data_IF_196483811638
#
_entry.id   IF_196483811638
#
_cell.length_a   1.000
_cell.length_b   1.000
_cell.length_c   1.000
_cell.angle_alpha   90.00
_cell.angle_beta   90.00
_cell.angle_gamma   90.00
#
_symmetry.space_group_name_H-M   'P 1'
#
loop_
_entity.id
_entity.type
_entity.pdbx_description
1 polymer ?
#
# COMPACT_ATOMS: atom_id res chain seq x y z
N UNK A 1 -3.03 -9.91 17.88
CA UNK A 1 -3.50 -8.51 17.25
C UNK A 1 -2.94 -7.75 16.18
N UNK A 2 -3.26 -7.86 14.79
CA UNK A 2 -2.56 -7.24 13.89
C UNK A 2 -2.55 -5.74 14.27
N UNK A 3 -1.35 -4.86 14.40
CA UNK A 3 -0.99 -3.46 14.46
C UNK A 3 -1.39 -2.81 12.73
N UNK A 4 -2.60 -2.44 12.87
CA UNK A 4 -2.95 -1.38 11.05
C UNK A 4 -2.31 -0.32 11.35
N UNK A 5 -1.10 0.28 10.83
CA UNK A 5 -0.74 1.27 10.59
C UNK A 5 -1.42 2.31 9.82
N UNK A 6 -1.64 3.45 9.93
CA UNK A 6 -1.99 4.62 9.09
C UNK A 6 -0.86 5.22 8.23
N UNK A 7 -1.00 4.88 6.68
CA UNK A 7 0.00 5.61 5.61
C UNK A 7 -0.98 6.16 4.95
N UNK A 8 0.01 7.19 4.29
CA UNK A 8 -0.39 8.17 3.44
C UNK A 8 0.08 8.20 2.35
N UNK A 9 -0.32 7.86 1.14
CA UNK A 9 0.23 7.56 0.12
C UNK A 9 -0.43 8.92 -0.94
N UNK A 10 0.22 9.55 -1.85
CA UNK A 10 -0.25 10.40 -2.51
C UNK A 10 -1.45 11.52 -2.40
N UNK A 11 -1.22 11.63 -1.02
CA UNK A 11 -2.60 12.21 -0.20
C UNK A 11 -3.56 11.32 0.23
N UNK A 12 -3.89 10.30 0.03
CA UNK A 12 -4.41 9.46 0.30
C UNK A 12 -4.29 8.54 1.85
N UNK A 13 -5.23 8.69 2.53
CA UNK A 13 -5.08 7.63 3.84
C UNK A 13 -5.39 6.23 3.69
N UNK A 14 -4.46 5.34 4.07
CA UNK A 14 -5.30 3.54 4.06
C UNK A 14 -4.54 3.07 5.52
N UNK A 15 -4.81 2.18 6.32
CA UNK A 15 -5.02 1.86 7.25
C UNK A 15 -4.21 0.21 6.98
N UNK A 16 -3.23 -0.27 7.02
CA UNK A 16 -1.95 -1.67 6.83
C UNK A 16 -1.56 -2.19 7.45
N UNK A 17 -1.54 -3.61 7.86
CA UNK A 17 -0.95 -4.29 8.79
C UNK A 17 0.39 -3.82 8.55
N UNK A 18 1.53 -3.68 9.72
CA UNK A 18 2.69 -3.62 10.05
C UNK A 18 3.29 -4.91 8.96
N UNK A 19 4.39 -4.23 8.24
CA UNK A 19 5.08 -5.27 7.76
C UNK A 19 4.46 -5.19 6.18
N UNK A 20 3.59 -4.53 5.54
CA UNK A 20 2.59 -4.29 4.36
C UNK A 20 3.54 -3.66 3.29
N UNK A 21 4.08 -4.01 2.45
CA UNK A 21 5.29 -3.01 1.37
C UNK A 21 3.97 -2.10 1.13
N UNK A 22 4.95 -0.55 0.54
CA UNK A 22 4.31 0.56 0.14
C UNK A 22 3.02 -0.27 -1.31
N UNK A 23 3.91 -1.07 -2.30
CA UNK A 23 3.19 -0.99 -3.39
C UNK A 23 2.12 -1.80 -2.94
N UNK A 24 2.23 -2.72 -2.02
CA UNK A 24 1.07 -3.10 -1.52
C UNK A 24 -0.70 -2.69 -1.16
N UNK A 25 0.00 -1.57 -0.40
CA UNK A 25 -0.77 -0.54 0.24
C UNK A 25 -0.94 0.37 -0.41
N UNK A 26 -0.52 0.75 -1.70
CA UNK A 26 -1.09 1.40 -2.71
C UNK A 26 -1.99 0.69 -3.41
N UNK A 27 -1.44 -0.37 -3.60
CA UNK A 27 -2.51 -1.61 -4.69
C UNK A 27 -4.16 -1.67 -3.92
N UNK A 28 -3.99 -1.51 -2.68
CA UNK A 28 -5.43 -1.16 -1.59
C UNK A 28 -5.87 0.12 -1.80
N UNK A 29 -5.77 0.74 -2.55
CA UNK A 29 -5.85 2.15 -2.76
C UNK A 29 -6.45 2.23 -4.26
N UNK A 30 -5.77 1.69 -5.34
CA UNK A 30 -5.71 1.60 -6.73
C UNK A 30 -5.69 2.55 -7.49
N UNK A 31 -6.26 2.32 -9.07
CA UNK A 31 -6.10 3.69 -9.83
C UNK A 31 -4.66 3.63 -10.23
N UNK A 32 -4.58 4.52 -11.18
CA UNK A 32 -3.24 5.56 -11.27
C UNK A 32 -2.00 5.41 -10.47
N UNK A 33 -2.48 5.82 -8.85
CA UNK A 33 -1.64 5.90 -8.42
C UNK A 33 -0.41 4.50 -7.88
N UNK A 34 -1.59 3.59 -8.32
CA UNK A 34 -0.41 2.11 -7.75
C UNK A 34 0.52 2.24 -9.14
N UNK A 35 2.06 2.09 -8.49
CA UNK A 35 3.18 2.09 -9.31
C UNK A 35 3.02 0.68 -9.84
N UNK A 36 3.42 1.19 -11.66
CA UNK A 36 3.99 -0.52 -12.14
C UNK A 36 4.96 -0.98 -11.54
N UNK A 37 4.83 -2.53 -11.39
CA UNK A 37 5.91 -3.30 -10.83
C UNK A 37 6.17 -4.34 -12.13
N UNK A 38 7.49 -4.17 -12.65
CA UNK A 38 7.92 -5.19 -13.64
C UNK A 38 8.35 -6.83 -13.27
N UNK A 39 9.13 -6.63 -11.30
CA UNK A 39 9.93 -7.57 -11.35
C UNK A 39 9.20 -8.06 -9.92
N UNK A 40 8.16 -7.38 -9.41
CA UNK A 40 7.50 -7.47 -7.68
C UNK A 40 6.45 -9.05 -7.89
N UNK A 41 6.98 -9.97 -7.50
CA UNK A 41 6.51 -10.83 -7.50
C UNK A 41 5.81 -11.06 -6.00
N UNK A 42 4.94 -12.22 -5.04
CA UNK A 42 4.15 -12.13 -4.18
C UNK A 42 4.27 -13.53 -3.98
#
# INVERSE_FOLDING_TARGET
MENLVKVKIDGFETEVPAGTSILNAARQIGGDLVPPAMCYYT
#
